data_IF_574965586124
#
_entry.id   IF_574965586124
#
_cell.length_a   1.000
_cell.length_b   1.000
_cell.length_c   1.000
_cell.angle_alpha   90.00
_cell.angle_beta   90.00
_cell.angle_gamma   90.00
#
_symmetry.space_group_name_H-M   'P 1'
#
loop_
_entity.id
_entity.type
_entity.pdbx_description
1 polymer ?
#
# COMPACT_ATOMS: atom_id res chain seq x y z
N UNK A 1 -6.60 -11.03 -1.12
CA UNK A 1 -6.28 -10.61 -0.06
C UNK A 1 -6.49 -11.97 1.08
N UNK A 2 -6.02 -12.00 2.47
CA UNK A 2 -5.89 -12.74 3.39
C UNK A 2 -6.67 -11.72 4.06
N UNK A 3 -7.92 -12.39 5.25
CA UNK A 3 -8.66 -11.80 6.03
C UNK A 3 -9.59 -10.81 5.55
N UNK A 4 -10.05 -9.79 6.65
CA UNK A 4 -11.27 -8.61 6.12
C UNK A 4 -10.46 -7.29 6.46
N UNK A 5 -9.39 -7.49 7.10
CA UNK A 5 -8.77 -5.62 7.01
C UNK A 5 -7.85 -5.87 5.29
N UNK A 6 -7.17 -6.52 4.79
CA UNK A 6 -6.93 -6.82 3.79
C UNK A 6 -7.23 -6.75 2.68
N UNK A 7 -8.78 -7.43 2.49
CA UNK A 7 -9.65 -7.05 1.78
C UNK A 7 -10.96 -6.31 1.23
N UNK A 8 -10.56 -5.39 2.23
CA UNK A 8 -11.81 -4.11 2.72
C UNK A 8 -11.58 -3.20 1.38
N UNK A 9 -12.11 -2.76 0.97
CA UNK A 9 -12.42 -1.72 -0.32
C UNK A 9 -12.79 -0.06 0.41
N UNK A 10 -11.96 0.68 0.73
CA UNK A 10 -11.52 2.09 1.48
C UNK A 10 -11.53 2.89 0.69
N UNK A 11 -12.08 4.37 0.93
CA UNK A 11 -11.74 5.29 0.64
C UNK A 11 -12.47 5.25 -1.33
N UNK A 12 -12.13 6.27 -1.85
CA UNK A 12 -12.43 6.89 -3.18
C UNK A 12 -11.22 5.82 -4.42
N UNK A 13 -11.97 6.39 -5.61
CA UNK A 13 -11.14 6.14 -6.53
C UNK A 13 -9.94 6.74 -6.38
N UNK A 14 -9.79 8.24 -5.80
CA UNK A 14 -8.49 8.80 -5.92
C UNK A 14 -8.54 10.09 -6.95
N UNK A 15 -9.72 10.12 -7.65
CA UNK A 15 -9.94 11.52 -8.61
C UNK A 15 -10.60 12.33 -7.41
N UNK A 16 -11.29 12.25 -6.60
CA UNK A 16 -12.33 13.38 -5.54
C UNK A 16 -11.94 12.71 -4.27
N UNK A 17 -12.32 13.54 -3.55
CA UNK A 17 -12.17 13.20 -2.21
C UNK A 17 -13.46 14.33 -1.20
N UNK A 18 -13.47 13.82 -0.10
CA UNK A 18 -15.12 14.62 0.26
C UNK A 18 -13.93 16.07 1.04
N UNK A 19 -14.86 17.18 1.53
CA UNK A 19 -14.59 18.14 1.75
C UNK A 19 -13.80 18.09 2.86
N UNK A 20 -13.25 19.35 3.43
CA UNK A 20 -13.05 19.81 5.20
C UNK A 20 -11.82 18.46 5.46
N UNK A 21 -10.89 18.22 4.25
CA UNK A 21 -9.44 17.53 4.57
C UNK A 21 -8.50 18.54 5.08
N UNK A 22 -7.73 18.07 6.32
CA UNK A 22 -6.86 18.52 7.07
C UNK A 22 -5.08 17.90 6.46
N UNK A 23 -4.51 18.66 7.58
CA UNK A 23 -3.09 17.84 7.38
C UNK A 23 -2.99 16.66 8.02
N UNK A 24 -3.89 16.23 8.98
CA UNK A 24 -3.86 15.35 10.07
C UNK A 24 -4.77 14.25 9.10
N UNK A 25 -5.55 14.86 7.99
CA UNK A 25 -6.32 13.62 7.62
C UNK A 25 -5.41 12.53 6.57
N UNK A 26 -5.81 11.47 6.63
CA UNK A 26 -5.39 9.71 6.07
C UNK A 26 -6.17 9.41 4.40
N UNK A 27 -5.57 10.06 3.63
CA UNK A 27 -7.15 9.64 2.62
C UNK A 27 -6.70 8.38 2.10
N UNK A 28 -8.04 7.53 1.93
CA UNK A 28 -7.54 6.58 2.13
C UNK A 28 -8.09 6.52 0.03
N UNK A 29 -7.74 5.48 -1.01
CA UNK A 29 -8.30 5.21 -2.14
C UNK A 29 -7.90 3.45 -2.60
N UNK A 30 -9.19 2.93 -3.02
CA UNK A 30 -9.02 2.01 -3.62
C UNK A 30 -8.05 2.20 -5.18
N UNK A 31 -6.98 1.22 -5.40
CA UNK A 31 -6.75 1.12 -6.66
C UNK A 31 -6.75 -0.09 -6.98
N UNK A 32 -7.49 -0.42 -8.32
CA UNK A 32 -7.36 -1.39 -9.13
C UNK A 32 -6.61 -1.98 -9.78
N UNK A 33 -5.60 -1.46 -10.08
CA UNK A 33 -3.65 -1.96 -10.47
C UNK A 33 -2.96 -2.39 -9.51
N UNK A 34 -3.36 -2.37 -8.20
CA UNK A 34 -3.03 -3.20 -6.87
C UNK A 34 -4.15 -3.97 -5.93
N UNK A 35 -4.99 -4.05 -6.53
CA UNK A 35 -6.79 -4.67 -6.09
C UNK A 35 -6.26 -4.78 -4.50
N UNK A 36 -6.23 -3.58 -3.96
CA UNK A 36 -6.26 -3.12 -2.35
C UNK A 36 -6.38 -1.88 -2.31
N UNK A 37 -6.75 -2.01 -0.83
CA UNK A 37 -7.06 0.07 -0.43
C UNK A 37 -5.57 0.37 -0.36
N UNK A 38 -4.93 1.43 -0.35
CA UNK A 38 -3.83 2.29 -0.21
C UNK A 38 -4.09 3.55 0.66
N UNK A 39 -3.08 3.98 0.97
CA UNK A 39 -3.17 5.21 1.61
C UNK A 39 -2.75 6.47 1.26
N UNK A 40 -3.05 7.27 1.22
CA UNK A 40 -2.15 9.26 1.75
C UNK A 40 -1.46 9.89 2.50
N UNK A 41 -1.10 10.26 2.85
CA UNK A 41 -0.57 11.27 4.04
C UNK A 41 0.03 12.59 3.38
N UNK A 42 -0.55 13.54 4.01
CA UNK A 42 -0.15 15.06 3.93
C UNK A 42 1.22 15.17 3.98
N UNK A 43 1.87 15.84 2.63
CA UNK A 43 3.43 16.38 2.53
C UNK A 43 3.84 17.65 3.13
N UNK A 44 2.42 18.47 2.97
CA UNK A 44 3.26 20.00 2.75
C UNK A 44 2.00 20.27 1.60
N UNK A 45 1.86 21.96 2.33
CA UNK A 45 1.07 22.74 1.18
C UNK A 45 1.97 23.19 0.11
N UNK A 46 1.50 23.06 -1.09
CA UNK A 46 1.94 24.08 -1.99
C UNK A 46 1.07 24.67 -2.92
N UNK A 47 1.67 25.49 -3.55
CA UNK A 47 0.67 26.80 -4.59
C UNK A 47 0.60 26.31 -5.73
N UNK A 48 -0.29 26.41 -6.38
CA UNK A 48 -0.72 25.41 -7.98
C UNK A 48 -1.52 26.44 -8.40
N UNK A 49 -0.74 27.21 -9.65
CA UNK A 49 -1.38 27.92 -10.19
C UNK A 49 -2.23 29.35 -9.35
N UNK A 50 -1.72 29.67 -8.43
CA UNK A 50 -2.09 30.66 -7.42
C UNK A 50 -2.80 29.97 -6.60
N UNK A 51 -3.46 28.85 -6.21
CA UNK A 51 -4.38 28.06 -5.50
C UNK A 51 -3.86 27.30 -4.80
N UNK A 52 -3.74 27.85 -3.16
CA UNK A 52 -2.71 27.03 -2.27
C UNK A 52 -3.72 25.41 -2.06
N UNK A 53 -2.43 24.32 -2.30
CA UNK A 53 -3.60 23.13 -2.29
C UNK A 53 -2.63 22.27 -1.21
N UNK A 54 -3.36 21.08 -0.96
CA UNK A 54 -2.88 20.10 0.18
C UNK A 54 -1.89 19.05 -0.41
N UNK A 55 -0.48 18.86 -0.76
CA UNK A 55 -0.34 17.78 -1.17
C UNK A 55 0.16 16.54 -0.07
N UNK A 56 -0.50 15.71 -1.17
CA UNK A 56 -0.95 14.48 -0.10
C UNK A 56 0.22 13.38 -1.13
N UNK A 57 1.04 12.50 -0.64
CA UNK A 57 1.35 11.13 -1.08
C UNK A 57 1.42 9.89 -0.66
N UNK A 58 1.96 8.85 -1.37
CA UNK A 58 2.52 7.81 -0.35
C UNK A 58 3.25 7.72 0.02
N UNK A 59 3.48 6.72 1.33
CA UNK A 59 4.68 6.98 2.04
C UNK A 59 5.27 5.53 2.04
N UNK A 60 6.35 5.11 2.22
CA UNK A 60 7.29 4.06 2.52
C UNK A 60 6.46 2.88 3.50
N UNK A 61 5.84 3.22 4.13
CA UNK A 61 5.30 2.31 4.80
C UNK A 61 3.86 1.32 4.53
N UNK A 62 3.48 1.72 3.27
CA UNK A 62 2.81 1.39 2.61
C UNK A 62 3.17 -0.06 2.01
N UNK A 63 4.54 -0.17 2.04
CA UNK A 63 5.55 -1.54 1.61
C UNK A 63 6.36 -1.63 2.56
N UNK A 64 5.95 -1.70 3.82
CA UNK A 64 6.86 -1.95 4.87
C UNK A 64 6.60 -3.52 5.22
N UNK A 65 7.67 -3.75 5.93
CA UNK A 65 8.12 -5.24 6.09
C UNK A 65 7.11 -5.75 6.94
N UNK A 66 6.23 -6.99 6.69
CA UNK A 66 5.44 -7.46 7.75
C UNK A 66 5.94 -8.15 8.93
N UNK A 67 7.31 -8.41 9.22
CA UNK A 67 7.84 -8.46 10.28
C UNK A 67 7.91 -6.75 11.14
N UNK A 68 7.94 -5.89 10.79
CA UNK A 68 8.06 -4.29 11.39
C UNK A 68 6.25 -4.16 11.79
N UNK A 69 5.63 -4.36 10.67
CA UNK A 69 4.38 -3.48 10.41
C UNK A 69 3.16 -4.97 10.07
N UNK A 70 3.07 -5.57 11.53
CA UNK A 70 2.00 -6.61 11.57
C UNK A 70 0.57 -6.77 10.50
N UNK A 71 0.11 -6.01 10.27
CA UNK A 71 -1.16 -5.56 9.77
C UNK A 71 -1.14 -5.67 8.29
N UNK A 72 0.26 -5.32 7.81
CA UNK A 72 0.39 -5.68 6.46
C UNK A 72 0.91 -7.58 5.84
N UNK A 73 0.54 -8.43 7.04
CA UNK A 73 0.61 -9.64 6.85
C UNK A 73 -0.13 -10.64 6.26
N UNK A 74 -1.43 -9.75 5.88
CA UNK A 74 -2.26 -10.35 5.52
C UNK A 74 -2.44 -9.99 3.82
N UNK A 75 -1.64 -8.97 2.98
CA UNK A 75 -0.90 -9.56 1.79
C UNK A 75 0.19 -10.13 1.04
N UNK A 76 0.50 -10.66 2.71
CA UNK A 76 1.73 -11.75 2.04
C UNK A 76 1.35 -12.94 1.09
N UNK A 77 2.03 -13.76 0.20
CA UNK A 77 1.63 -14.53 0.11
C UNK A 77 1.13 -16.03 0.55
N UNK A 78 0.27 -17.26 0.28
CA UNK A 78 0.24 -18.37 1.16
C UNK A 78 1.17 -19.09 0.82
N UNK A 79 1.85 -19.84 1.88
CA UNK A 79 3.04 -20.77 1.97
C UNK A 79 2.51 -21.92 0.85
N UNK A 80 3.27 -22.30 0.33
CA UNK A 80 2.89 -23.65 -0.56
C UNK A 80 2.76 -24.84 0.64
N UNK A 81 3.72 -25.08 1.31
CA UNK A 81 3.94 -26.04 2.45
C UNK A 81 3.59 -25.19 3.80
N UNK A 82 2.85 -26.05 4.61
CA UNK A 82 2.90 -25.04 6.22
C UNK A 82 4.22 -25.34 6.67
N UNK A 83 4.04 -24.37 7.46
CA UNK A 83 5.17 -23.55 7.96
C UNK A 83 5.14 -23.54 9.55
N UNK A 84 6.03 -23.23 10.62
CA UNK A 84 5.75 -22.78 11.43
C UNK A 84 6.13 -20.95 11.54
N UNK A 85 6.76 -21.08 10.77
CA UNK A 85 7.09 -18.75 9.90
C UNK A 85 6.02 -18.72 9.71
N UNK A 86 5.50 -17.81 11.02
CA UNK A 86 3.97 -16.83 10.39
C UNK A 86 4.31 -15.96 9.58
N UNK A 87 5.81 -15.76 8.82
CA UNK A 87 6.16 -14.40 7.99
C UNK A 87 6.63 -15.20 6.57
N UNK A 88 6.50 -16.70 6.33
CA UNK A 88 6.63 -17.51 5.03
C UNK A 88 5.54 -16.76 4.20
N UNK A 89 6.20 -16.61 2.89
CA UNK A 89 5.47 -16.10 1.73
C UNK A 89 5.24 -14.35 1.99
N UNK A 90 6.03 -13.99 3.07
CA UNK A 90 5.95 -12.35 2.78
C UNK A 90 7.23 -12.23 2.46
N UNK A 91 7.27 -10.91 1.58
CA UNK A 91 8.55 -10.04 1.33
C UNK A 91 9.25 -9.28 2.03
N UNK A 92 10.80 -8.64 1.79
CA UNK A 92 11.15 -7.59 2.40
C UNK A 92 10.20 -6.32 2.06
N UNK A 93 10.92 -5.46 2.88
CA UNK A 93 10.28 -3.75 2.70
C UNK A 93 10.54 -3.39 0.98
N UNK A 94 9.30 -2.80 0.91
CA UNK A 94 9.61 -2.17 -0.28
C UNK A 94 8.74 -2.80 -1.85
N UNK A 95 8.69 -4.18 -1.58
CA UNK A 95 7.97 -5.32 -2.77
C UNK A 95 6.36 -5.55 -1.87
N UNK A 96 5.88 -5.92 -2.98
CA UNK A 96 4.05 -6.80 -2.73
C UNK A 96 4.19 -7.75 -3.68
N UNK A 97 3.88 -9.13 -3.18
CA UNK A 97 3.54 -10.23 -4.49
C UNK A 97 1.94 -9.68 -4.56
N UNK A 98 1.47 -9.52 -6.06
CA UNK A 98 1.01 -9.25 -6.68
C UNK A 98 -0.11 -10.46 -7.86
N UNK A 99 0.80 -11.89 -7.52
CA UNK A 99 -0.03 -12.42 -8.15
C UNK A 99 -0.80 -12.97 -8.33
N UNK A 100 -1.58 -13.31 -7.01
CA UNK A 100 -3.28 -13.47 -6.49
C UNK A 100 -4.45 -12.53 -7.33
N UNK A 101 -3.98 -11.25 -7.85
CA UNK A 101 -4.81 -10.41 -8.61
C UNK A 101 -4.75 -10.78 -10.28
N UNK A 102 -3.75 -11.08 -10.88
CA UNK A 102 -3.11 -11.35 -11.86
C UNK A 102 -2.96 -12.64 -12.71
N UNK A 103 -3.83 -13.71 -11.79
CA UNK A 103 -4.23 -14.82 -12.58
C UNK A 103 -3.04 -15.90 -11.89
N UNK A 104 -2.49 -15.70 -10.85
CA UNK A 104 -1.44 -16.03 -10.67
C UNK A 104 0.39 -16.00 -11.01
N UNK A 105 0.00 -14.68 -11.95
CA UNK A 105 1.49 -14.80 -12.60
C UNK A 105 2.36 -13.82 -11.77
N UNK A 106 4.17 -14.62 -11.87
CA UNK A 106 4.64 -14.12 -10.69
C UNK A 106 5.26 -13.06 -10.62
N UNK A 107 4.37 -11.85 -10.55
CA UNK A 107 4.49 -9.95 -10.44
C UNK A 107 4.80 -9.40 -8.73
N UNK A 108 5.64 -8.98 -8.89
CA UNK A 108 6.25 -7.98 -7.64
C UNK A 108 5.77 -6.67 -7.94
N UNK A 109 5.30 -6.09 -7.17
CA UNK A 109 5.43 -4.14 -7.19
C UNK A 109 6.47 -3.29 -6.25
N UNK A 110 6.93 -2.66 -6.88
CA UNK A 110 7.85 -1.32 -5.96
C UNK A 110 7.35 -0.37 -6.61
N UNK A 111 8.15 0.59 -5.50
CA UNK A 111 8.26 1.98 -6.31
C UNK A 111 9.17 2.03 -7.47
N UNK A 112 9.22 2.94 -8.23
CA UNK A 112 10.25 3.27 -8.67
C UNK A 112 11.58 3.01 -8.79
N UNK A 113 12.91 2.59 -9.16
CA UNK A 113 14.04 2.25 -9.14
C UNK A 113 14.28 1.18 -7.79
N UNK A 114 13.37 1.06 -6.82
CA UNK A 114 12.96 -0.17 -5.72
C UNK A 114 13.20 1.16 -4.45
N UNK A 115 12.91 1.74 -4.41
CA UNK A 115 12.63 3.40 -3.82
C UNK A 115 11.88 2.60 -2.49
N UNK A 116 12.62 3.44 -1.65
CA UNK A 116 12.45 2.42 0.02
C UNK A 116 12.56 1.13 0.39
N UNK A 117 12.52 0.30 -0.87
CA UNK A 117 13.38 -1.25 -0.42
C UNK A 117 14.31 -1.67 0.42
N UNK A 118 14.21 -2.74 0.81
CA UNK A 118 15.33 -3.22 1.56
C UNK A 118 16.67 -3.24 0.17
N UNK A 119 18.13 -2.94 1.03
CA UNK A 119 19.10 -2.73 0.16
C UNK A 119 19.67 -4.05 -0.18
N UNK A 120 18.94 -5.44 0.06
CA UNK A 120 19.40 -6.82 -0.08
C UNK A 120 18.12 -7.73 -0.87
#
# INVERSE_FOLDING_TARGET
WGGDYCNKIDGTDGYFFRPGISENSTLKIFYPELCRSVYLKFKGVKNYKGISVDKFSFTADLLEDPRVNKDLKCFCSKPIVPTENPFEGCLKKGFIDYASCKQESPLLVSYPHFLHADDE
#
